data_IF_232208668953
#
_entry.id   IF_232208668953
#
_cell.length_a   1.000
_cell.length_b   1.000
_cell.length_c   1.000
_cell.angle_alpha   90.00
_cell.angle_beta   90.00
_cell.angle_gamma   90.00
#
_symmetry.space_group_name_H-M   'P 1'
#
loop_
_entity.id
_entity.type
_entity.pdbx_description
1 polymer ?
#
# COMPACT_ATOMS: atom_id res chain seq x y z
N UNK A 1 -8.65 11.33 9.15
CA UNK A 1 -8.81 10.06 9.08
C UNK A 1 -7.60 9.32 8.60
N UNK A 2 -6.51 8.64 9.43
CA UNK A 2 -5.87 8.33 8.36
C UNK A 2 -5.82 6.37 7.87
N UNK A 3 -5.13 6.11 7.58
CA UNK A 3 -4.77 4.78 6.76
C UNK A 3 -3.49 4.42 7.16
N UNK A 4 -3.33 3.68 8.01
CA UNK A 4 -1.65 3.24 8.08
C UNK A 4 -1.51 1.98 6.97
N UNK A 5 -0.33 1.96 6.34
CA UNK A 5 0.18 1.37 4.91
C UNK A 5 1.73 1.12 5.49
N UNK A 6 1.89 -0.27 5.42
CA UNK A 6 3.07 -0.63 6.32
C UNK A 6 3.73 -1.37 4.61
N UNK A 7 5.10 -1.33 4.78
CA UNK A 7 5.90 -1.96 3.05
C UNK A 7 6.75 -2.81 3.55
N UNK A 8 6.70 -3.89 2.81
CA UNK A 8 8.03 -4.87 3.01
C UNK A 8 8.83 -5.03 1.65
N UNK A 9 9.53 -5.72 2.35
CA UNK A 9 10.86 -6.46 1.65
C UNK A 9 11.75 -5.28 0.60
N UNK A 10 11.63 -4.88 -0.41
CA UNK A 10 12.33 -4.32 -1.27
C UNK A 10 11.41 -2.94 -1.08
N UNK A 11 10.00 -2.74 -1.01
CA UNK A 11 8.93 -1.63 -1.25
C UNK A 11 9.86 -1.17 -0.03
N UNK A 12 10.14 -1.44 1.26
CA UNK A 12 10.41 -0.70 2.53
C UNK A 12 11.65 0.30 2.84
N UNK A 13 12.15 -0.45 1.53
CA UNK A 13 13.37 0.02 1.32
C UNK A 13 13.22 1.46 0.56
N UNK A 14 12.13 1.55 -0.25
CA UNK A 14 11.72 3.03 -1.02
C UNK A 14 11.20 3.92 0.34
N UNK A 15 9.96 3.53 0.59
CA UNK A 15 9.23 4.21 1.39
C UNK A 15 9.27 4.15 2.64
N UNK A 16 9.86 3.09 3.31
CA UNK A 16 10.19 3.31 4.89
C UNK A 16 8.96 2.31 5.18
N UNK A 17 9.14 1.65 6.48
CA UNK A 17 8.72 0.56 7.02
C UNK A 17 7.18 0.99 7.40
N UNK A 18 6.61 1.71 7.37
CA UNK A 18 5.10 2.43 7.75
C UNK A 18 4.85 3.98 7.47
N UNK A 19 3.58 4.17 6.91
CA UNK A 19 3.37 5.62 6.71
C UNK A 19 1.58 5.89 6.56
N UNK A 20 1.47 6.84 7.34
CA UNK A 20 -0.04 7.53 7.74
C UNK A 20 -0.20 8.12 6.54
N UNK A 21 -1.50 7.65 5.92
CA UNK A 21 -1.88 8.58 4.63
C UNK A 21 -3.11 8.86 5.07
N UNK A 22 -3.54 10.31 4.54
CA UNK A 22 -5.14 10.65 4.80
C UNK A 22 -5.73 10.78 3.70
N UNK A 23 -7.12 10.63 3.72
CA UNK A 23 -7.72 11.23 2.66
C UNK A 23 -8.08 10.65 1.20
N UNK A 24 -7.83 9.43 1.92
CA UNK A 24 -7.18 8.40 0.63
C UNK A 24 -9.36 7.37 0.98
N UNK A 25 -9.74 7.28 -0.53
CA UNK A 25 -11.28 6.18 -0.21
C UNK A 25 -10.93 4.96 -0.69
N UNK A 26 -10.11 4.82 -1.59
CA UNK A 26 -9.97 3.51 -1.97
C UNK A 26 -8.75 2.98 -2.43
N UNK A 27 -8.34 1.63 -2.40
CA UNK A 27 -6.84 1.03 -2.70
C UNK A 27 -6.65 1.89 -4.36
N UNK A 28 -7.20 2.55 -5.46
CA UNK A 28 -6.56 2.98 -6.48
C UNK A 28 -6.65 4.13 -5.69
N UNK A 29 -7.40 4.96 -4.71
CA UNK A 29 -6.73 6.37 -4.42
C UNK A 29 -5.57 6.74 -3.65
N UNK A 30 -5.13 5.11 -2.86
CA UNK A 30 -4.34 5.29 -1.98
C UNK A 30 -2.92 5.07 -3.16
N UNK A 31 -2.88 4.15 -3.95
CA UNK A 31 -2.06 3.80 -5.30
C UNK A 31 -1.43 5.42 -5.73
N UNK A 32 -2.46 5.91 -5.89
CA UNK A 32 -2.12 7.10 -7.03
C UNK A 32 -1.64 8.36 -5.77
N UNK A 33 -2.01 8.46 -4.29
CA UNK A 33 -0.89 8.92 -3.14
C UNK A 33 0.44 8.56 -3.29
N UNK A 34 0.52 7.26 -3.46
CA UNK A 34 1.64 6.32 -3.14
C UNK A 34 2.31 7.05 -4.11
N UNK A 35 2.27 7.01 -5.21
CA UNK A 35 2.64 7.10 -6.68
C UNK A 35 3.06 8.70 -6.60
N UNK A 36 2.63 9.70 -5.95
CA UNK A 36 3.04 10.82 -5.75
C UNK A 36 4.03 11.04 -5.13
N UNK A 37 3.82 10.37 -4.23
CA UNK A 37 5.86 10.89 -3.16
C UNK A 37 6.15 9.76 -3.62
N UNK A 38 6.25 8.55 -4.41
CA UNK A 38 7.42 7.61 -4.56
C UNK A 38 6.77 6.95 -6.12
N UNK A 39 7.24 7.88 -6.76
CA UNK A 39 6.95 7.69 -8.24
C UNK A 39 7.64 5.90 -9.03
N UNK A 40 8.95 5.63 -8.46
CA UNK A 40 9.49 4.46 -8.81
C UNK A 40 8.33 3.06 -8.04
N UNK A 41 7.45 3.17 -7.65
CA UNK A 41 6.24 2.21 -6.99
C UNK A 41 5.49 2.06 -8.39
N UNK A 42 5.45 3.03 -9.40
CA UNK A 42 4.09 3.09 -10.24
C UNK A 42 4.89 1.75 -10.99
N UNK A 43 6.45 1.75 -11.11
CA UNK A 43 6.98 0.78 -12.18
C UNK A 43 7.36 -0.48 -11.24
N UNK A 44 6.83 -0.79 -9.70
CA UNK A 44 7.32 -2.40 -9.76
C UNK A 44 5.61 -2.86 -9.16
N UNK A 45 6.07 -3.92 -9.29
CA UNK A 45 5.50 -5.45 -8.87
C UNK A 45 5.17 -5.44 -7.64
N UNK A 46 3.53 -5.20 -6.91
CA UNK A 46 3.33 -5.77 -5.63
C UNK A 46 2.15 -6.24 -5.52
N UNK A 47 1.75 -6.61 -4.06
CA UNK A 47 0.26 -7.06 -3.63
C UNK A 47 -0.31 -6.35 -2.71
N UNK A 48 -1.37 -6.20 -2.77
CA UNK A 48 -1.78 -5.51 -1.62
C UNK A 48 -2.76 -6.21 -0.66
N UNK A 49 -2.69 -5.91 0.62
CA UNK A 49 -3.42 -6.80 1.49
C UNK A 49 -3.82 -5.26 2.11
N UNK A 50 -5.62 -6.25 2.23
CA UNK A 50 -6.18 -4.86 3.05
C UNK A 50 -7.18 -5.46 4.51
N UNK A 51 -6.70 -5.04 5.60
CA UNK A 51 -7.48 -5.96 6.69
C UNK A 51 -6.99 -7.80 6.88
N UNK A 52 -5.51 -7.56 6.25
CA UNK A 52 -5.26 -8.92 6.82
C UNK A 52 -5.85 -9.54 5.44
N UNK A 53 -6.74 -9.15 4.17
CA UNK A 53 -6.79 -9.61 3.17
C UNK A 53 -6.19 -9.48 1.69
N UNK A 54 -5.72 -10.43 1.13
CA UNK A 54 -5.10 -10.22 -0.09
C UNK A 54 -6.31 -9.97 -1.09
N UNK A 55 -6.27 -8.87 -1.90
CA UNK A 55 -7.13 -7.82 -2.68
C UNK A 55 -6.40 -7.98 -4.26
N UNK A 56 -7.60 -8.42 -5.08
CA UNK A 56 -6.98 -8.12 -6.30
C UNK A 56 -7.67 -6.99 -7.21
N UNK A 57 -8.94 -6.41 -6.18
CA UNK A 57 -9.56 -5.12 -7.09
C UNK A 57 -9.37 -4.10 -6.26
N UNK A 58 -9.86 -2.75 -7.03
CA UNK A 58 -9.93 -2.01 -5.78
C UNK A 58 -11.07 -2.04 -5.03
N UNK A 59 -10.50 -1.74 -3.53
CA UNK A 59 -11.65 -1.88 -2.39
C UNK A 59 -12.10 -0.63 -1.98
N UNK A 60 -12.88 -0.07 -1.06
CA UNK A 60 -12.54 1.10 -0.28
C UNK A 60 -12.03 0.29 0.82
N UNK A 61 -11.71 1.46 1.19
CA UNK A 61 -10.87 1.66 2.77
C UNK A 61 -11.83 2.60 3.62
N UNK A 62 -11.29 2.70 4.83
CA UNK A 62 -11.56 3.02 5.97
C UNK A 62 -10.97 3.12 7.02
N UNK A 63 -11.55 4.49 7.78
CA UNK A 63 -10.05 5.16 8.83
C UNK A 63 -10.06 4.05 9.62
N UNK A 64 -8.60 4.26 9.59
CA UNK A 64 -8.16 3.24 11.00
C UNK A 64 -7.83 1.89 10.01
N UNK A 65 -8.30 1.54 8.92
CA UNK A 65 -7.62 0.19 8.70
C UNK A 65 -6.35 0.36 8.39
N UNK A 66 -5.16 -0.86 8.50
CA UNK A 66 -3.88 -1.44 7.77
C UNK A 66 -4.16 -1.84 6.94
N UNK A 67 -2.85 -1.21 5.49
CA UNK A 67 -2.65 -1.74 4.07
C UNK A 67 -1.16 -2.15 4.17
N UNK A 68 -0.99 -3.62 3.60
CA UNK A 68 0.33 -3.77 3.23
C UNK A 68 0.46 -3.91 2.02
N UNK A 69 1.77 -3.49 1.79
CA UNK A 69 2.34 -3.78 0.00
C UNK A 69 3.44 -4.72 0.25
N UNK A 70 2.96 -5.56 -0.27
CA UNK A 70 4.11 -6.82 -0.11
C UNK A 70 4.87 -7.11 -1.62
N UNK A 71 5.88 -7.55 -1.51
CA UNK A 71 6.71 -7.78 -2.99
C UNK A 71 5.89 -9.23 -3.42
N UNK A 72 5.87 -9.43 -5.38
CA UNK A 72 4.76 -10.24 -5.86
C UNK A 72 4.77 -11.40 -5.38
N UNK A 73 6.04 -12.43 -4.63
CA UNK A 73 6.40 -13.52 -4.43
C UNK A 73 7.23 -13.20 -2.79
N UNK A 74 7.24 -14.83 -2.00
CA UNK A 74 7.54 -14.23 -0.57
C UNK A 74 8.60 -15.49 -0.71
N UNK A 75 9.66 -15.16 -0.13
CA UNK A 75 11.08 -15.71 0.36
C UNK A 75 11.55 -16.30 -1.17
N UNK A 76 11.27 -15.76 -2.38
CA UNK A 76 12.04 -16.10 -3.66
C UNK A 76 12.06 -17.60 -4.25
#
# INVERSE_FOLDING_TARGET
MSIKVIFFGQLKEIAGGELEVEDVRDTHDLQQTLYSRYPVLSSMQYRIVVDKELINDIVPLHPGVTVALLPPYSGG
#
